data_IF_767379918906
#
_entry.id   IF_767379918906
#
_cell.length_a   1.000
_cell.length_b   1.000
_cell.length_c   1.000
_cell.angle_alpha   90.00
_cell.angle_beta   90.00
_cell.angle_gamma   90.00
#
_symmetry.space_group_name_H-M   'P 1'
#
loop_
_entity.id
_entity.type
_entity.pdbx_description
1 polymer ?
#
# COMPACT_ATOMS: atom_id res chain seq x y z
N UNK A 1 13.03 -12.31 1.64
CA UNK A 1 12.74 -12.62 0.21
C UNK A 1 12.90 -13.96 -0.66
N UNK A 2 12.45 -14.25 -1.57
CA UNK A 2 13.51 -15.20 -2.38
C UNK A 2 14.05 -15.18 -3.50
N UNK A 3 14.62 -16.35 -3.68
CA UNK A 3 15.55 -16.15 -4.99
C UNK A 3 15.27 -17.37 -5.64
N UNK A 4 15.53 -16.72 -7.07
CA UNK A 4 15.90 -18.12 -7.91
C UNK A 4 17.81 -18.67 -8.38
N UNK A 5 17.69 -19.91 -8.61
CA UNK A 5 19.04 -20.15 -9.00
C UNK A 5 18.81 -20.88 -10.34
N UNK A 6 20.50 -20.78 -10.17
CA UNK A 6 20.64 -21.48 -11.90
C UNK A 6 20.26 -23.30 -11.98
N UNK A 7 19.78 -23.26 -11.27
CA UNK A 7 19.63 -25.18 -11.66
C UNK A 7 18.04 -25.35 -11.62
N UNK A 8 17.32 -23.95 -11.56
CA UNK A 8 15.84 -23.91 -11.36
C UNK A 8 15.40 -23.97 -10.13
N UNK A 9 15.83 -24.06 -9.36
CA UNK A 9 15.61 -23.99 -8.00
C UNK A 9 14.98 -22.64 -7.42
N UNK A 10 13.61 -22.57 -6.90
CA UNK A 10 13.60 -21.39 -6.28
C UNK A 10 13.37 -21.18 -4.78
N UNK A 11 13.88 -20.32 -4.29
CA UNK A 11 13.71 -20.35 -2.64
C UNK A 11 13.15 -19.56 -2.15
N UNK A 12 11.91 -20.05 -1.43
CA UNK A 12 10.92 -19.15 -0.65
C UNK A 12 11.52 -18.47 0.16
N UNK A 13 11.02 -17.06 0.07
CA UNK A 13 10.65 -15.98 0.94
C UNK A 13 10.85 -16.35 2.72
N UNK A 14 12.02 -15.98 3.56
CA UNK A 14 11.39 -16.68 4.86
C UNK A 14 10.40 -15.74 5.40
N UNK A 15 10.08 -14.27 5.44
CA UNK A 15 9.78 -13.36 5.89
C UNK A 15 7.99 -13.35 5.48
N UNK A 16 7.41 -13.41 6.74
CA UNK A 16 5.91 -13.07 6.40
C UNK A 16 5.02 -11.71 6.72
N UNK A 17 4.35 -11.01 5.83
CA UNK A 17 3.63 -9.92 5.73
C UNK A 17 2.57 -10.34 5.65
N UNK A 18 1.82 -9.69 7.01
CA UNK A 18 0.42 -9.72 7.19
C UNK A 18 -0.03 -8.52 6.90
N UNK A 19 -1.58 -8.51 6.88
CA UNK A 19 -2.56 -7.83 6.01
C UNK A 19 -2.01 -6.17 6.85
N UNK A 20 -2.45 -5.43 6.19
CA UNK A 20 -1.93 -3.74 7.52
C UNK A 20 -3.93 -3.32 7.26
N UNK A 21 -4.00 -3.49 8.65
CA UNK A 21 -5.30 -2.95 8.96
C UNK A 21 -5.36 -2.02 9.90
N UNK A 22 -6.33 -0.86 9.67
CA UNK A 22 -7.27 0.05 10.63
C UNK A 22 -6.48 -0.48 12.01
N UNK A 23 -6.50 0.39 12.99
CA UNK A 23 -6.58 0.43 14.54
C UNK A 23 -8.07 -0.55 15.17
N UNK A 24 -8.13 -1.12 15.84
CA UNK A 24 -9.03 -2.10 16.29
C UNK A 24 -10.43 -1.32 16.81
N UNK A 25 -9.80 -0.56 17.26
CA UNK A 25 -11.24 0.60 17.81
C UNK A 25 -11.93 1.58 16.92
N UNK A 26 -11.03 2.00 15.77
CA UNK A 26 -11.33 2.53 14.39
C UNK A 26 -12.85 2.11 13.84
N UNK A 27 -11.96 0.21 13.36
CA UNK A 27 -13.02 -0.87 12.89
C UNK A 27 -14.02 -1.11 13.50
N UNK A 28 -14.25 -0.91 14.51
CA UNK A 28 -15.33 -1.11 15.58
C UNK A 28 -16.12 -0.08 15.39
N UNK A 29 -15.24 0.96 15.50
CA UNK A 29 -16.44 2.14 15.08
C UNK A 29 -16.66 2.36 14.18
N UNK A 30 -16.53 2.26 12.69
CA UNK A 30 -17.01 2.64 11.32
C UNK A 30 -17.57 1.34 11.21
N UNK A 31 -17.74 -0.05 11.43
CA UNK A 31 -18.27 -0.86 11.35
C UNK A 31 -19.64 -0.72 11.99
N UNK A 32 -19.71 0.01 13.13
CA UNK A 32 -21.11 0.16 14.38
C UNK A 32 -21.60 1.20 13.49
N UNK A 33 -21.09 2.27 12.96
CA UNK A 33 -21.90 3.74 12.61
C UNK A 33 -22.12 3.27 10.99
N UNK A 34 -21.40 2.12 10.51
CA UNK A 34 -22.10 1.97 8.49
C UNK A 34 -21.25 3.34 8.19
N UNK A 35 -19.79 3.22 8.44
CA UNK A 35 -19.27 4.15 7.97
C UNK A 35 -18.12 3.73 6.46
N UNK A 36 -18.44 2.83 6.44
CA UNK A 36 -17.52 2.09 5.35
C UNK A 36 -17.55 2.85 3.79
N UNK A 37 -18.49 3.13 3.39
CA UNK A 37 -18.67 4.10 2.04
C UNK A 37 -18.15 5.18 1.99
N UNK A 38 -17.40 6.10 3.40
CA UNK A 38 -17.03 7.38 3.77
C UNK A 38 -15.29 7.08 3.47
N UNK A 39 -14.97 5.62 3.87
CA UNK A 39 -13.57 5.49 3.76
C UNK A 39 -12.69 5.45 2.36
N UNK A 40 -13.48 5.97 1.89
CA UNK A 40 -12.96 5.96 -0.20
C UNK A 40 -13.79 7.03 -0.65
N UNK A 41 -12.63 7.39 -1.74
CA UNK A 41 -13.11 8.96 -2.33
C UNK A 41 -12.96 8.59 -4.11
N UNK A 42 -13.63 8.88 -4.62
CA UNK A 42 -14.05 8.84 -6.14
C UNK A 42 -12.59 10.15 -6.53
N UNK A 43 -11.64 9.63 -8.02
CA UNK A 43 -11.05 10.22 -8.31
C UNK A 43 -11.33 10.36 -9.74
N UNK A 44 -11.51 11.38 -10.42
CA UNK A 44 -11.97 11.49 -11.80
C UNK A 44 -11.24 11.92 -12.99
N UNK A 45 -10.83 11.32 -13.78
CA UNK A 45 -9.98 11.98 -14.83
C UNK A 45 -10.05 11.85 -16.68
N UNK A 46 -9.98 12.46 -17.40
CA UNK A 46 -10.14 12.65 -18.72
C UNK A 46 -8.80 12.75 -19.26
N UNK A 47 -8.53 12.05 -20.62
CA UNK A 47 -7.90 12.17 -21.63
C UNK A 47 -8.14 13.73 -22.28
N UNK A 48 -7.29 14.75 -22.25
CA UNK A 48 -6.79 15.75 -23.06
C UNK A 48 -6.84 15.41 -24.32
N UNK A 49 -7.34 15.86 -25.67
CA UNK A 49 -6.77 16.01 -26.45
C UNK A 49 -5.70 16.97 -27.15
N UNK A 50 -5.46 16.90 -28.25
CA UNK A 50 -3.62 18.42 -28.49
C UNK A 50 -4.32 19.74 -28.37
N UNK A 51 -5.81 19.96 -28.50
CA UNK A 51 -6.43 20.96 -28.71
C UNK A 51 -7.13 21.40 -27.15
N UNK A 52 -6.66 20.92 -26.30
CA UNK A 52 -6.89 21.11 -24.77
C UNK A 52 -9.11 20.25 -24.06
N UNK A 53 -9.24 19.62 -25.58
CA UNK A 53 -10.48 19.39 -25.20
C UNK A 53 -10.43 17.96 -24.73
N UNK A 54 -11.43 17.53 -23.60
CA UNK A 54 -11.84 16.19 -23.32
C UNK A 54 -11.93 15.56 -24.40
N UNK A 55 -11.14 14.46 -24.32
CA UNK A 55 -11.34 13.45 -25.42
C UNK A 55 -12.95 12.25 -24.98
N UNK A 56 -13.66 12.07 -25.99
CA UNK A 56 -15.29 11.02 -25.35
C UNK A 56 -15.21 10.05 -25.59
N UNK A 57 -15.37 9.66 -24.07
CA UNK A 57 -15.22 8.01 -23.87
C UNK A 57 -14.01 7.94 -22.97
N UNK A 58 -12.98 8.91 -22.35
CA UNK A 58 -12.28 8.75 -21.85
C UNK A 58 -12.45 9.31 -19.92
N UNK A 59 -13.33 9.17 -19.88
CA UNK A 59 -13.64 9.73 -18.33
C UNK A 59 -13.58 8.74 -17.44
N UNK A 60 -12.36 8.85 -16.59
CA UNK A 60 -11.96 7.50 -15.88
C UNK A 60 -12.04 8.08 -14.37
N UNK A 61 -12.49 6.79 -13.44
CA UNK A 61 -12.68 7.21 -11.96
C UNK A 61 -11.98 6.09 -11.15
N UNK A 62 -11.32 6.28 -10.23
CA UNK A 62 -10.66 5.45 -9.47
C UNK A 62 -10.76 6.32 -8.21
N UNK A 63 -11.38 5.11 -7.36
CA UNK A 63 -11.49 4.72 -5.80
C UNK A 63 -10.51 5.02 -5.05
N UNK A 64 -10.02 5.68 -4.22
CA UNK A 64 -9.04 5.87 -3.38
C UNK A 64 -9.39 6.19 -1.89
N UNK A 65 -8.46 5.39 -1.12
CA UNK A 65 -8.93 5.55 0.39
C UNK A 65 -8.82 6.80 1.04
N UNK A 66 -9.51 7.15 1.68
CA UNK A 66 -9.41 8.53 2.30
C UNK A 66 -8.07 8.15 3.61
N UNK A 67 -7.17 9.51 3.49
CA UNK A 67 -5.49 9.27 4.34
C UNK A 67 -6.27 8.62 5.77
N UNK A 68 -5.18 7.42 6.48
CA UNK A 68 -5.60 6.94 7.27
C UNK A 68 -4.63 6.16 7.69
N UNK A 69 -4.47 5.70 9.05
CA UNK A 69 -3.11 4.71 9.33
C UNK A 69 -3.81 3.37 9.76
N UNK A 70 -2.80 2.77 8.98
CA UNK A 70 -2.68 1.21 8.73
C UNK A 70 -1.53 1.18 9.71
N UNK A 71 -2.20 -0.32 10.46
CA UNK A 71 -0.82 -0.87 11.17
C UNK A 71 -0.56 -2.80 10.69
N UNK A 72 0.92 -3.47 10.46
CA UNK A 72 0.97 -4.31 9.60
C UNK A 72 2.59 -4.97 10.56
N UNK A 73 2.71 -6.15 10.37
CA UNK A 73 3.47 -6.92 10.99
C UNK A 73 4.56 -7.22 9.55
N UNK A 74 5.97 -7.41 9.77
CA UNK A 74 6.52 -8.68 9.31
C UNK A 74 7.30 -9.63 10.26
N UNK A 75 7.01 -10.95 9.93
CA UNK A 75 7.18 -12.08 10.66
C UNK A 75 8.45 -12.83 10.47
N UNK A 76 9.33 -13.15 11.22
CA UNK A 76 10.31 -14.33 10.35
C UNK A 76 11.44 -13.38 10.12
N UNK A 77 11.29 -12.45 9.91
CA UNK A 77 12.85 -10.96 9.44
C UNK A 77 13.87 -11.59 10.31
N UNK A 78 15.17 -12.26 9.45
CA UNK A 78 16.67 -12.90 9.51
C UNK A 78 16.87 -11.40 10.27
N UNK A 79 17.88 -11.36 11.67
CA UNK A 79 18.26 -11.05 12.39
C UNK A 79 19.27 -9.96 10.97
N UNK A 80 20.44 -10.57 10.75
CA UNK A 80 21.04 -10.00 9.70
C UNK A 80 20.43 -8.89 8.88
N UNK A 81 18.83 -9.21 8.42
CA UNK A 81 18.38 -8.34 7.51
C UNK A 81 17.33 -7.32 8.16
N UNK A 82 17.45 -7.28 9.57
CA UNK A 82 16.32 -6.24 10.26
C UNK A 82 16.46 -4.91 9.76
N UNK A 83 18.15 -4.55 9.91
CA UNK A 83 18.38 -2.97 9.00
C UNK A 83 17.85 -2.32 8.08
N UNK A 84 18.21 -3.37 7.19
CA UNK A 84 17.78 -3.27 5.82
C UNK A 84 16.39 -3.49 5.30
N UNK A 85 15.90 -4.30 6.06
CA UNK A 85 14.01 -3.86 5.99
C UNK A 85 14.02 -2.70 6.40
N UNK A 86 14.31 -2.31 7.61
CA UNK A 86 13.61 -0.55 7.85
C UNK A 86 13.97 0.10 7.56
N UNK A 87 15.08 0.01 7.01
CA UNK A 87 15.89 0.94 5.73
C UNK A 87 14.75 1.26 4.33
N UNK A 88 14.61 -0.01 4.08
CA UNK A 88 13.99 -0.25 2.38
C UNK A 88 12.42 0.01 2.74
N UNK A 89 11.72 0.08 3.93
CA UNK A 89 10.34 0.46 4.37
C UNK A 89 10.31 2.09 4.14
N UNK A 90 11.49 2.53 4.74
CA UNK A 90 11.57 4.24 4.68
C UNK A 90 12.03 5.46 3.52
N UNK A 91 12.35 4.19 2.17
CA UNK A 91 11.83 4.07 0.88
C UNK A 91 10.98 4.21 0.13
N UNK A 92 9.83 3.89 0.71
CA UNK A 92 8.28 3.85 -0.03
C UNK A 92 8.18 4.88 0.78
N UNK A 93 7.76 5.79 -0.51
CA UNK A 93 6.90 6.57 -0.72
C UNK A 93 5.11 6.76 -0.83
N UNK A 94 5.18 5.36 -2.14
CA UNK A 94 3.79 5.61 -2.92
C UNK A 94 3.51 4.05 -2.45
N UNK A 95 2.13 3.84 -2.81
CA UNK A 95 2.11 2.24 -3.30
C UNK A 95 0.22 2.70 -3.65
N UNK A 96 0.12 1.54 -3.70
CA UNK A 96 -1.02 1.05 -4.83
C UNK A 96 -1.23 1.40 -6.61
N UNK A 97 -1.88 1.57 -7.08
CA UNK A 97 -2.31 1.68 -8.67
C UNK A 97 -2.30 3.23 -8.41
N UNK A 98 -1.58 3.74 -9.79
CA UNK A 98 -1.54 4.91 -10.42
C UNK A 98 -0.56 6.12 -9.56
N UNK A 99 0.87 4.95 -8.42
CA UNK A 99 1.26 5.79 -7.96
C UNK A 99 2.17 7.04 -8.77
N UNK A 100 2.29 7.01 -10.29
CA UNK A 100 3.28 7.90 -10.79
C UNK A 100 2.16 8.96 -11.20
N UNK A 101 0.75 9.13 -10.75
CA UNK A 101 -0.14 10.22 -11.19
C UNK A 101 -0.08 11.08 -10.07
N UNK A 102 0.40 10.50 -8.66
CA UNK A 102 0.12 11.32 -7.79
C UNK A 102 -0.14 10.79 -6.43
N UNK A 103 -1.33 9.78 -6.70
CA UNK A 103 -1.61 9.09 -6.07
C UNK A 103 -0.88 7.82 -4.88
N UNK A 104 -1.98 7.66 -3.64
CA UNK A 104 -1.06 6.35 -3.09
C UNK A 104 -0.13 6.68 -2.35
N UNK A 105 0.16 8.08 -1.82
CA UNK A 105 1.20 8.70 -1.05
C UNK A 105 0.94 8.44 0.38
N UNK A 106 2.51 7.31 0.83
CA UNK A 106 2.55 7.30 2.43
C UNK A 106 3.77 7.25 2.80
N UNK A 107 3.60 7.32 4.12
CA UNK A 107 4.78 7.36 4.93
C UNK A 107 4.65 6.17 5.81
N UNK A 108 6.04 4.83 5.29
CA UNK A 108 5.71 3.89 6.64
C UNK A 108 7.32 4.29 7.41
N UNK A 109 6.51 3.88 8.90
CA UNK A 109 7.49 3.75 10.07
C UNK A 109 7.56 2.22 10.55
N UNK A 110 8.49 1.94 10.84
CA UNK A 110 8.84 0.27 11.26
C UNK A 110 9.59 0.71 12.69
N UNK A 111 9.04 -0.67 13.52
CA UNK A 111 10.27 -0.79 14.80
C UNK A 111 10.41 -2.05 14.77
N UNK A 112 11.53 -2.33 15.73
CA UNK A 112 11.95 -4.22 15.74
C UNK A 112 11.24 -4.16 17.35
N UNK A 113 10.47 -4.94 17.08
CA UNK A 113 9.64 -5.88 18.27
C UNK A 113 10.17 -6.89 18.58
N UNK A 114 10.65 -7.49 19.86
CA UNK A 114 11.57 -8.67 20.14
C UNK A 114 10.24 -9.54 21.00
N UNK A 115 9.95 -10.42 20.22
CA UNK A 115 8.98 -11.20 20.89
C UNK A 115 9.23 -12.47 22.27
#
# INVERSE_FOLDING_TARGET
>A
FGYFDDKDDMSKGCMFFTNAELDENEQKAIISHKYQKHMYEGVSSTAIDKDGIACDHSLRRVEVTVPCVLHGCIKDVPQELSEDVLNALKMIKRMGVNRNRGLGRCTIEGKEEQI
#
